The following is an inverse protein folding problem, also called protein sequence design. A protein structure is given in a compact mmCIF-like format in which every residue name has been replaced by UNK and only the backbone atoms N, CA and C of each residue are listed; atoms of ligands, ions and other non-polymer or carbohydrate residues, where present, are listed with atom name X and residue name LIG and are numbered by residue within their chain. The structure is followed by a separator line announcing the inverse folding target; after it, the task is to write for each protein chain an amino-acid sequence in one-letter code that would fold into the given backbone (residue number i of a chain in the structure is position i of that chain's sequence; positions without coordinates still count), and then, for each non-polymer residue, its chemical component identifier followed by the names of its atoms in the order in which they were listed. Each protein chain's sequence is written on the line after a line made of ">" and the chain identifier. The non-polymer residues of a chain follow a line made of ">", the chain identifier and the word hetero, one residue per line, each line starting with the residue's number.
data_IF_900032495235
#
_entry.id   IF_900032495235
#
_cell.length_a   1.000
_cell.length_b   1.000
_cell.length_c   1.000
_cell.angle_alpha   90.00
_cell.angle_beta   90.00
_cell.angle_gamma   90.00
#
_symmetry.space_group_name_H-M   'P 1'
#
loop_
_entity.id
_entity.type
_entity.pdbx_description
1 polymer ?
#
# COMPACT_ATOMS: atom_id res chain seq x y z
N UNK A 1 -6.92 16.83 25.01
CA UNK A 1 -6.47 16.42 24.27
C UNK A 1 -6.35 15.27 23.60
N UNK A 2 -6.73 14.13 23.72
CA UNK A 2 -6.39 12.42 23.78
C UNK A 2 -5.69 12.38 22.47
N UNK A 3 -4.55 12.06 22.78
CA UNK A 3 -3.66 11.45 21.50
C UNK A 3 -3.80 10.16 21.35
N UNK A 4 -4.46 9.64 20.34
CA UNK A 4 -4.20 8.18 19.69
C UNK A 4 -2.75 7.92 19.26
N UNK A 5 -3.25 6.57 19.62
CA UNK A 5 -2.00 5.66 19.07
C UNK A 5 -1.18 5.68 18.11
N UNK A 6 -2.59 6.12 17.11
CA UNK A 6 -2.07 6.04 15.34
C UNK A 6 -1.92 7.79 15.29
N UNK A 7 -2.04 8.53 15.74
CA UNK A 7 -1.24 9.93 15.72
C UNK A 7 0.34 9.89 16.17
N UNK A 8 0.36 8.92 17.32
CA UNK A 8 1.66 8.62 17.93
C UNK A 8 2.58 7.85 17.22
N UNK A 9 2.36 7.05 16.18
CA UNK A 9 2.60 6.18 14.73
C UNK A 9 3.28 7.13 13.85
N UNK A 10 1.72 8.09 13.77
CA UNK A 10 2.17 9.14 12.35
C UNK A 10 3.31 10.15 12.38
N UNK A 11 3.16 10.57 14.01
CA UNK A 11 4.40 11.51 14.23
C UNK A 11 5.87 10.42 14.40
N UNK A 12 5.65 9.72 14.35
CA UNK A 12 7.23 8.71 14.52
C UNK A 12 7.29 8.36 13.02
N UNK A 13 6.65 7.88 12.53
CA UNK A 13 7.05 8.02 10.93
C UNK A 13 7.41 9.32 10.21
N UNK A 14 6.89 10.68 10.26
CA UNK A 14 6.48 11.73 10.09
C UNK A 14 8.24 12.20 10.42
N UNK A 15 8.90 11.57 11.75
CA UNK A 15 9.80 12.54 12.37
C UNK A 15 11.31 11.81 11.87
N UNK A 16 10.96 10.88 11.25
CA UNK A 16 12.06 9.46 10.70
C UNK A 16 11.84 9.65 9.68
N UNK A 17 11.57 10.42 8.57
CA UNK A 17 11.21 10.66 7.35
C UNK A 17 12.14 11.82 7.37
N UNK A 18 13.01 11.51 6.02
CA UNK A 18 13.75 12.81 5.18
C UNK A 18 13.17 13.38 4.19
N UNK A 19 12.48 14.24 3.49
CA UNK A 19 12.28 15.00 2.29
C UNK A 19 13.54 15.28 1.45
N UNK A 20 14.14 14.95 0.36
CA UNK A 20 14.99 15.46 0.01
C UNK A 20 14.41 16.72 -1.44
N UNK A 21 15.53 17.93 -1.30
CA UNK A 21 15.58 18.70 -1.95
C UNK A 21 14.70 18.87 -3.20
N UNK A 22 15.46 18.26 -4.33
CA UNK A 22 14.55 17.48 -5.19
C UNK A 22 13.11 16.85 -5.30
N UNK A 23 12.83 15.58 -4.31
CA UNK A 23 11.32 15.43 -3.61
C UNK A 23 10.59 16.82 -3.51
N UNK A 24 10.63 17.75 -2.83
CA UNK A 24 10.19 18.93 -2.20
C UNK A 24 9.93 19.49 -3.69
N UNK A 25 10.71 20.17 -4.14
CA UNK A 25 10.77 21.11 -5.93
C UNK A 25 9.69 20.83 -6.74
N UNK A 26 9.98 18.87 -7.04
CA UNK A 26 9.03 17.98 -7.99
C UNK A 26 7.58 17.96 -7.14
N UNK A 27 7.55 18.03 -6.48
CA UNK A 27 5.96 17.98 -5.86
C UNK A 27 5.72 19.60 -5.80
N UNK A 28 6.00 20.56 -5.48
CA UNK A 28 5.91 22.06 -5.40
C UNK A 28 5.28 22.47 -7.09
N UNK A 29 6.05 22.02 -7.60
CA UNK A 29 6.30 21.98 -9.14
C UNK A 29 4.59 21.29 -9.63
N UNK A 30 4.61 20.17 -9.56
CA UNK A 30 3.70 19.35 -10.02
C UNK A 30 2.30 19.53 -9.03
N UNK A 31 2.18 19.35 -8.39
CA UNK A 31 1.51 19.65 -7.08
C UNK A 31 0.32 21.01 -7.57
N UNK A 32 0.83 21.91 -8.01
CA UNK A 32 -0.01 22.87 -9.10
C UNK A 32 -0.58 22.83 -10.04
N UNK A 33 -0.09 21.43 -10.66
CA UNK A 33 -0.95 21.44 -12.21
C UNK A 33 -2.04 20.27 -12.10
N UNK A 34 -1.78 19.56 -10.60
CA UNK A 34 -2.73 18.71 -9.79
C UNK A 34 -4.34 18.69 -10.64
N UNK A 35 -5.01 18.23 -11.17
CA UNK A 35 -6.60 17.97 -11.34
C UNK A 35 -7.00 16.97 -10.90
N UNK A 36 -8.78 17.05 -10.65
CA UNK A 36 -9.61 15.73 -10.04
C UNK A 36 -9.88 16.81 -9.00
N UNK A 37 -11.36 15.56 -8.79
CA UNK A 37 -12.45 16.36 -7.80
C UNK A 37 -12.35 15.70 -6.62
N UNK A 38 -11.80 14.16 -6.78
CA UNK A 38 -11.42 13.45 -5.77
C UNK A 38 -10.04 13.52 -5.10
N UNK A 39 -9.60 13.31 -3.86
CA UNK A 39 -8.15 13.08 -3.38
C UNK A 39 -7.38 12.14 -4.43
N UNK A 40 -8.06 10.85 -4.36
CA UNK A 40 -7.50 9.70 -5.24
C UNK A 40 -7.11 10.35 -7.04
N UNK A 41 -8.02 10.92 -7.68
CA UNK A 41 -7.82 11.32 -8.77
C UNK A 41 -6.80 12.47 -8.69
N UNK A 42 -6.53 13.23 -7.86
CA UNK A 42 -4.96 14.85 -7.44
C UNK A 42 -4.46 13.63 -7.47
N UNK A 43 -4.03 12.33 -6.37
CA UNK A 43 -2.84 11.64 -6.54
C UNK A 43 -2.51 10.82 -7.26
N UNK A 44 -3.67 10.41 -8.21
CA UNK A 44 -3.31 9.98 -9.54
C UNK A 44 -2.52 11.00 -9.94
N UNK A 45 -3.05 11.76 -10.80
CA UNK A 45 -3.15 13.39 -11.46
C UNK A 45 -1.45 13.41 -11.13
N UNK A 46 -0.80 13.85 -9.83
CA UNK A 46 0.32 14.16 -9.39
C UNK A 46 1.56 12.59 -9.69
N UNK A 47 1.19 11.71 -9.57
CA UNK A 47 1.58 10.36 -9.71
C UNK A 47 1.93 10.18 -11.33
N UNK A 48 1.02 10.78 -12.53
CA UNK A 48 1.56 10.69 -13.84
C UNK A 48 2.20 11.71 -14.15
N UNK A 49 2.66 12.70 -13.16
CA UNK A 49 3.51 13.62 -13.82
C UNK A 49 5.14 13.34 -14.15
N UNK A 50 5.62 13.80 -15.12
CA UNK A 50 7.19 14.23 -15.87
C UNK A 50 8.21 14.02 -14.75
N UNK A 51 9.23 13.39 -14.58
CA UNK A 51 10.62 13.77 -13.83
C UNK A 51 10.38 13.61 -12.48
N UNK A 52 9.41 12.55 -12.33
CA UNK A 52 9.05 11.93 -10.31
C UNK A 52 10.44 11.15 -10.37
N UNK A 53 10.99 12.09 -8.73
CA UNK A 53 12.32 11.62 -8.25
C UNK A 53 11.78 10.24 -7.74
N UNK A 54 13.41 9.14 -7.47
CA UNK A 54 12.49 8.01 -6.26
C UNK A 54 12.12 8.67 -4.83
N UNK A 55 10.72 7.92 -4.80
CA UNK A 55 10.59 8.58 -3.46
C UNK A 55 9.87 7.17 -3.47
N UNK A 56 10.01 7.20 -1.61
CA UNK A 56 9.32 6.05 -0.90
C UNK A 56 7.49 6.32 -0.53
N UNK A 57 6.71 5.32 -0.39
CA UNK A 57 4.96 6.10 0.50
C UNK A 57 5.64 6.74 1.28
N UNK A 58 6.23 6.85 2.31
CA UNK A 58 6.17 7.41 3.60
C UNK A 58 6.56 9.32 3.50
N UNK A 59 7.59 9.01 2.41
CA UNK A 59 7.70 10.46 2.01
C UNK A 59 7.17 11.48 1.18
N UNK A 60 6.12 10.42 0.27
CA UNK A 60 5.36 11.09 -0.50
C UNK A 60 4.31 11.31 0.38
N UNK A 61 3.61 10.49 1.39
CA UNK A 61 2.68 10.68 2.30
C UNK A 61 3.11 12.04 3.25
N UNK A 62 3.90 12.02 3.37
CA UNK A 62 4.70 13.23 4.58
C UNK A 62 4.54 14.67 3.34
N UNK A 63 4.73 14.26 2.63
CA UNK A 63 4.43 15.58 1.44
C UNK A 63 3.59 16.27 1.36
N UNK A 64 2.08 15.26 0.84
CA UNK A 64 0.75 15.54 1.02
C UNK A 64 0.19 15.74 2.48
N UNK A 65 0.50 15.37 3.43
CA UNK A 65 0.36 15.72 4.84
C UNK A 65 0.86 17.04 5.03
N UNK A 66 1.75 17.43 4.12
CA UNK A 66 2.52 18.96 4.35
C UNK A 66 1.54 19.54 3.95
N UNK A 67 1.32 19.86 2.21
CA UNK A 67 0.42 20.44 1.44
C UNK A 67 -1.37 20.12 2.22
N UNK A 68 -1.59 19.97 3.20
CA UNK A 68 -2.35 19.66 4.13
C UNK A 68 -3.84 18.29 3.42
N UNK A 69 -3.19 18.01 2.78
CA UNK A 69 -3.81 16.90 2.14
C UNK A 69 -4.06 15.73 2.72
N UNK A 70 -4.94 15.46 3.98
CA UNK A 70 -5.30 13.86 4.39
C UNK A 70 -5.58 12.91 3.71
N UNK A 71 -4.28 11.94 3.97
CA UNK A 71 -4.35 10.42 2.65
C UNK A 71 -3.75 9.55 4.02
N UNK A 72 -4.58 8.58 3.94
CA UNK A 72 -3.82 7.39 4.57
C UNK A 72 -2.98 6.59 3.70
N UNK A 73 -1.88 6.54 4.49
CA UNK A 73 -0.37 6.03 3.88
C UNK A 73 -0.64 4.93 2.99
N UNK A 74 -1.27 3.57 3.73
CA UNK A 74 -1.88 2.47 2.81
C UNK A 74 -2.33 3.11 1.34
N UNK A 75 -3.02 3.79 1.07
CA UNK A 75 -4.06 4.68 0.28
C UNK A 75 -2.52 5.16 -0.90
N UNK A 76 -1.36 6.39 -0.25
CA UNK A 76 -0.06 6.53 -0.75
C UNK A 76 0.68 5.58 -1.31
N UNK A 77 0.70 4.24 -0.42
CA UNK A 77 1.63 3.09 -1.37
C UNK A 77 1.10 2.93 -2.17
N UNK A 78 -0.70 2.30 -2.25
CA UNK A 78 -0.98 1.29 -2.94
C UNK A 78 -1.16 2.22 -4.76
N UNK A 79 -1.25 3.38 -4.07
CA UNK A 79 -1.23 4.31 -5.22
C UNK A 79 0.36 4.21 -5.69
N UNK A 80 1.13 5.17 -5.20
CA UNK A 80 2.30 5.16 -5.53
C UNK A 80 2.98 3.70 -6.25
N UNK A 81 2.51 2.22 -6.27
CA UNK A 81 2.78 0.86 -6.43
C UNK A 81 2.16 0.81 -7.44
N UNK A 82 0.67 1.32 -7.73
CA UNK A 82 -0.05 1.21 -9.05
C UNK A 82 0.57 2.36 -10.24
N UNK A 83 1.28 3.14 -9.82
CA UNK A 83 1.65 4.23 -10.59
C UNK A 83 3.09 3.67 -11.38
N UNK A 84 3.59 2.90 -10.81
CA UNK A 84 4.97 2.24 -11.04
C UNK A 84 4.86 1.33 -12.08
N UNK A 85 3.81 0.09 -12.20
CA UNK A 85 3.21 -0.70 -12.89
C UNK A 85 3.04 -0.14 -14.25
N UNK A 86 4.19 -1.49 -15.56
CA UNK A 86 3.73 -1.43 -16.18
C UNK A 86 3.01 -2.74 -16.45
N UNK A 87 1.75 -2.61 -17.21
CA UNK A 87 1.17 -3.88 -17.34
C UNK A 87 0.33 -3.90 -19.26
N UNK A 88 0.87 -5.24 -19.81
CA UNK A 88 0.97 -5.10 -21.35
C UNK A 88 -0.83 -5.34 -21.51
N UNK A 89 -1.02 -5.06 -22.93
CA UNK A 89 -2.13 -5.05 -23.14
C UNK A 89 -2.66 -6.43 -23.02
N UNK A 90 -1.92 -7.66 -23.26
CA UNK A 90 -1.96 -9.30 -23.20
C UNK A 90 -2.36 -9.93 -21.21
N UNK A 91 -1.79 -8.82 -20.68
CA UNK A 91 -2.10 -9.28 -19.11
C UNK A 91 -3.16 -8.52 -18.73
N UNK A 92 -3.90 -7.11 -19.57
CA UNK A 92 -4.45 -6.82 -18.74
C UNK A 92 -6.10 -7.72 -19.70
N UNK A 93 -5.84 -8.56 -20.45
CA UNK A 93 -7.02 -9.15 -21.74
C UNK A 93 -7.31 -10.16 -20.28
N UNK A 94 -5.79 -10.96 -20.00
CA UNK A 94 -5.75 -12.01 -19.69
C UNK A 94 -6.43 -12.13 -18.30
N UNK A 95 -5.83 -10.88 -17.34
CA UNK A 95 -6.82 -10.45 -15.84
C UNK A 95 -8.12 -10.12 -16.12
N UNK A 96 -9.02 -9.80 -16.83
CA UNK A 96 -9.92 -9.70 -17.38
C UNK A 96 -11.24 -10.82 -17.73
N UNK A 97 -10.25 -11.97 -19.16
CA UNK A 97 -10.73 -12.89 -19.02
C UNK A 97 -11.18 -13.79 -18.06
N UNK A 98 -10.21 -13.69 -16.83
CA UNK A 98 -10.29 -14.53 -15.85
C UNK A 98 -11.56 -13.56 -14.81
N UNK A 99 -11.39 -13.15 -14.64
CA UNK A 99 -12.41 -11.92 -14.18
C UNK A 99 -13.66 -12.25 -14.47
N UNK A 100 -14.03 -12.42 -15.50
CA UNK A 100 -15.09 -12.50 -16.38
C UNK A 100 -15.95 -13.97 -16.84
N UNK A 101 -14.69 -14.76 -16.24
CA UNK A 101 -15.28 -16.26 -16.16
C UNK A 101 -15.31 -16.80 -14.49
N UNK A 102 -15.31 -15.58 -13.44
CA UNK A 102 -15.32 -15.74 -11.97
C UNK A 102 -17.50 -15.78 -12.09
N UNK A 103 -17.72 -17.10 -11.42
CA UNK A 103 -19.39 -16.67 -11.44
C UNK A 103 -19.47 -15.99 -10.02
N UNK A 104 -20.00 -14.79 -10.58
CA UNK A 104 -20.20 -13.36 -9.71
C UNK A 104 -21.57 -13.35 -9.14
N UNK A 105 -21.85 -14.69 -7.87
CA UNK A 105 -23.17 -14.67 -7.53
C UNK A 105 -23.04 -13.53 -6.45
N UNK A 106 -24.62 -12.70 -6.85
CA UNK A 106 -25.00 -11.90 -6.14
C UNK A 106 -24.39 -11.64 -4.31
N UNK A 107 -24.80 -12.89 -4.09
CA UNK A 107 -24.50 -12.78 -2.73
C UNK A 107 -22.79 -12.83 -2.17
N UNK A 108 -21.57 -13.27 -3.08
CA UNK A 108 -20.18 -13.30 -2.67
C UNK A 108 -19.88 -11.49 -2.46
N UNK A 109 -18.78 -11.69 -1.39
CA UNK A 109 -18.06 -9.78 -1.04
C UNK A 109 -17.13 -9.69 -2.14
N UNK A 110 -16.92 -8.91 -2.68
CA UNK A 110 -16.05 -8.43 -3.57
C UNK A 110 -14.31 -8.54 -3.40
N UNK A 111 -14.59 -8.80 -2.26
CA UNK A 111 -12.96 -9.27 -1.38
C UNK A 111 -12.89 -11.11 -1.52
N UNK A 112 -13.83 -11.72 -1.56
CA UNK A 112 -14.33 -13.02 -2.00
C UNK A 112 -13.98 -13.14 -3.42
N UNK A 113 -14.38 -12.33 -4.35
CA UNK A 113 -14.43 -12.41 -5.70
C UNK A 113 -12.73 -12.49 -6.06
N UNK A 114 -11.96 -11.31 -4.86
CA UNK A 114 -11.23 -10.95 -6.00
C UNK A 114 -9.70 -12.00 -5.10
N UNK A 115 -9.77 -12.82 -3.95
CA UNK A 115 -9.28 -13.67 -3.46
C UNK A 115 -9.48 -15.15 -4.92
N UNK A 116 -10.57 -14.98 -5.17
CA UNK A 116 -10.92 -16.33 -6.19
C UNK A 116 -10.02 -15.92 -7.67
N UNK A 117 -10.03 -14.36 -7.77
CA UNK A 117 -9.50 -14.12 -9.12
C UNK A 117 -7.53 -14.37 -8.98
N UNK A 118 -7.23 -13.84 -7.47
CA UNK A 118 -5.58 -13.67 -7.01
C UNK A 118 -5.60 -15.02 -7.22
N UNK A 119 -6.02 -16.14 -7.01
CA UNK A 119 -5.09 -17.93 -6.59
C UNK A 119 -5.34 -18.77 -8.05
N UNK A 120 -6.99 -18.22 -8.98
CA UNK A 120 -6.94 -18.43 -10.19
C UNK A 120 -5.40 -17.73 -11.19
N UNK A 121 -5.05 -16.57 -11.13
CA UNK A 121 -4.15 -15.93 -11.45
C UNK A 121 -2.95 -16.39 -11.46
N UNK A 122 -2.70 -16.75 -10.41
CA UNK A 122 -1.59 -16.59 -9.26
C UNK A 122 -0.56 -18.36 -9.77
N UNK A 123 -1.91 -19.64 -10.60
CA UNK A 123 -1.07 -20.60 -11.24
C UNK A 123 -1.06 -20.24 -12.68
N UNK A 124 -1.13 -19.49 -12.97
CA UNK A 124 -1.12 -18.92 -14.84
C UNK A 124 -0.44 -17.81 -14.88
N UNK A 125 -0.21 -16.98 -14.15
CA UNK A 125 0.84 -15.42 -14.02
C UNK A 125 1.94 -15.39 -13.03
N UNK A 126 2.56 -14.65 -13.41
CA UNK A 126 3.20 -14.11 -11.44
C UNK A 126 2.78 -12.26 -11.62
N UNK A 127 1.60 -11.95 -11.76
CA UNK A 127 1.20 -10.47 -11.72
C UNK A 127 1.00 -10.80 -9.86
N UNK A 128 1.41 -9.05 -9.57
CA UNK A 128 1.23 -9.00 -8.31
C UNK A 128 -0.17 -8.26 -8.17
N UNK A 129 -0.69 -8.31 -7.24
CA UNK A 129 -2.04 -7.89 -6.91
C UNK A 129 -2.29 -6.41 -6.85
N UNK A 130 -1.44 -5.68 -7.20
CA UNK A 130 -1.63 -4.25 -7.65
C UNK A 130 -1.32 -4.32 -9.09
N UNK A 131 -0.74 -5.37 -10.29
CA UNK A 131 -0.73 -5.41 -11.63
C UNK A 131 -1.85 -5.66 -11.61
N UNK A 132 -3.17 -6.73 -10.95
CA UNK A 132 -3.94 -7.17 -10.84
C UNK A 132 -5.05 -5.88 -10.97
N UNK A 133 -4.88 -4.92 -9.94
CA UNK A 133 -6.09 -3.54 -10.19
C UNK A 133 -5.79 -3.33 -10.69
N UNK A 134 -4.79 -2.70 -11.25
CA UNK A 134 -4.21 -1.52 -12.71
C UNK A 134 -5.51 -2.58 -13.50
N UNK A 135 -4.92 -3.73 -14.09
CA UNK A 135 -5.92 -4.20 -15.00
C UNK A 135 -7.38 -4.18 -15.06
N UNK A 136 -8.14 -3.85 -14.16
CA UNK A 136 -9.33 -4.36 -13.63
C UNK A 136 -9.79 -3.18 -13.81
N UNK A 137 -8.33 -1.61 -13.46
CA UNK A 137 -9.52 -0.29 -13.57
C UNK A 137 -9.06 -0.06 -15.24
N UNK A 138 -8.48 -0.51 -15.95
CA UNK A 138 -8.75 -0.17 -17.37
C UNK A 138 -9.56 -1.09 -17.99
N UNK A 139 -10.75 -1.67 -17.48
CA UNK A 139 -11.63 -2.06 -17.93
C UNK A 139 -13.24 -1.72 -17.16
N UNK A 140 -12.89 -0.55 -16.34
CA UNK A 140 -13.59 -0.10 -15.65
C UNK A 140 -14.38 -0.83 -14.19
N UNK A 141 -13.67 -1.93 -13.92
CA UNK A 141 -14.31 -2.47 -12.78
C UNK A 141 -13.84 -2.30 -11.71
N UNK A 142 -14.62 -1.36 -10.73
CA UNK A 142 -14.99 -0.43 -9.28
C UNK A 142 -14.30 -1.48 -8.88
N UNK A 143 -13.05 -1.92 -8.37
CA UNK A 143 -11.99 -2.30 -7.22
C UNK A 143 -10.89 -0.83 -6.26
N UNK A 144 -11.51 -1.34 -4.70
CA UNK A 144 -11.30 0.20 -3.95
C UNK A 144 -9.75 -0.92 -3.54
N UNK A 145 -8.33 0.16 -3.51
CA UNK A 145 -7.11 -0.52 -2.83
C UNK A 145 -7.06 -1.31 -1.75
N UNK A 146 -8.24 -1.01 -0.72
CA UNK A 146 -8.47 -1.93 0.36
C UNK A 146 -8.89 -3.05 0.07
N UNK A 147 -9.88 -3.29 -0.81
CA UNK A 147 -10.19 -4.89 -0.78
C UNK A 147 -9.57 -5.70 -1.67
N UNK A 148 -8.29 -5.12 -2.83
CA UNK A 148 -7.48 -5.83 -3.18
C UNK A 148 -6.28 -6.00 -2.11
N UNK A 149 -6.03 -5.15 -1.17
CA UNK A 149 -5.17 -5.13 0.10
C UNK A 149 -5.74 -6.37 0.82
N UNK A 150 -6.77 -6.81 1.65
CA UNK A 150 -6.87 -7.42 1.96
C UNK A 150 -7.13 -8.90 1.59
N UNK A 151 -7.84 -9.27 0.25
CA UNK A 151 -7.95 -10.25 -0.72
C UNK A 151 -6.07 -10.96 -1.11
N UNK A 152 -5.38 -9.62 -1.03
CA UNK A 152 -3.72 -9.83 -1.50
C UNK A 152 -3.40 -10.33 -0.04
N UNK A 153 -3.49 -10.08 1.13
CA UNK A 153 -3.29 -10.00 2.32
C UNK A 153 -3.80 -11.76 3.15
N UNK A 154 -4.85 -12.08 2.55
CA UNK A 154 -5.70 -13.66 2.67
C UNK A 154 -5.07 -14.48 1.72
N UNK A 155 -4.82 -13.95 0.21
CA UNK A 155 -4.19 -15.36 -0.21
C UNK A 155 -2.43 -15.72 0.03
N UNK A 156 -2.03 -14.22 0.30
CA UNK A 156 -0.42 -14.71 1.43
C UNK A 156 -0.47 -15.46 2.76
N UNK A 157 -1.78 -15.39 3.12
CA UNK A 157 -1.86 -16.00 4.45
C UNK A 157 -1.41 -17.54 4.29
N UNK A 158 -0.53 -17.83 5.35
CA UNK A 158 0.18 -19.54 5.69
C UNK A 158 -0.72 -20.00 6.92
N UNK A 159 -1.58 -21.07 6.30
CA UNK A 159 -2.08 -21.84 7.53
C UNK A 159 -1.96 -23.09 7.16
N UNK A 160 -2.34 -24.38 8.48
CA UNK A 160 -1.91 -25.42 8.55
C UNK A 160 -3.54 -26.21 7.86
N UNK A 161 -3.45 -27.58 7.90
CA UNK A 161 -4.18 -28.48 7.94
C UNK A 161 -5.13 -28.04 8.91
N UNK A 162 -4.76 -28.53 10.41
CA UNK A 162 -5.39 -28.16 11.41
C UNK A 162 -5.89 -27.09 11.80
N UNK A 163 -5.17 -25.80 11.11
CA UNK A 163 -6.44 -24.72 10.81
C UNK A 163 -7.52 -24.92 10.73
N UNK A 164 -7.92 -25.13 9.41
CA UNK A 164 -8.77 -25.71 8.73
C UNK A 164 -10.15 -26.62 9.21
N UNK A 165 -9.39 -27.79 9.94
CA UNK A 165 -9.81 -28.44 10.78
C UNK A 165 -10.52 -27.91 11.96
N UNK A 166 -9.76 -26.95 12.22
CA UNK A 166 -10.43 -26.24 13.54
C UNK A 166 -11.22 -25.67 13.46
N UNK A 167 -11.12 -24.71 12.24
CA UNK A 167 -12.65 -23.73 11.80
C UNK A 167 -13.60 -24.66 11.45
N UNK A 168 -13.47 -25.33 10.85
CA UNK A 168 -14.56 -26.48 10.38
C UNK A 168 -15.11 -27.07 11.53
N UNK A 169 -14.87 -27.40 13.01
CA UNK A 169 -15.20 -27.86 14.37
C UNK A 169 -15.57 -26.55 15.01
N UNK A 170 -15.03 -25.86 14.81
CA UNK A 170 -15.34 -24.49 16.18
C UNK A 170 -16.40 -23.42 15.28
N UNK A 171 -16.56 -23.14 14.28
CA UNK A 171 -17.70 -22.21 13.38
C UNK A 171 -19.30 -23.03 14.24
N UNK A 172 -19.41 -23.88 13.39
CA UNK A 172 -20.73 -24.46 14.11
C UNK A 172 -21.42 -24.79 15.09
N UNK A 173 -20.31 -24.31 16.51
CA UNK A 173 -20.83 -24.35 17.77
C UNK A 173 -20.84 -22.46 18.34
N UNK A 174 -20.71 -21.51 17.01
CA UNK A 174 -20.97 -20.04 17.60
C UNK A 174 -22.32 -19.96 17.59
N UNK A 175 -22.89 -19.20 18.28
CA UNK A 175 -24.06 -18.59 17.80
C UNK A 175 -24.24 -17.98 16.82
N UNK A 176 -25.17 -18.14 15.87
CA UNK A 176 -25.86 -17.35 14.67
C UNK A 176 -26.48 -16.17 14.91
N UNK A 177 -27.14 -16.05 15.76
CA UNK A 177 -27.53 -14.67 16.53
C UNK A 177 -27.26 -13.94 17.27
N UNK A 178 -25.74 -13.86 17.36
CA UNK A 178 -25.25 -13.09 17.69
C UNK A 178 -24.33 -12.11 16.93
N UNK A 179 -24.56 -10.48 16.99
CA UNK A 179 -23.58 -10.09 15.83
C UNK A 179 -22.22 -10.30 15.67
N UNK A 180 -21.86 -10.44 13.73
CA UNK A 180 -20.83 -11.27 13.15
C UNK A 180 -19.35 -10.33 14.31
N UNK A 181 -19.45 -9.50 14.98
CA UNK A 181 -18.32 -9.02 15.79
C UNK A 181 -17.94 -9.81 17.18
N UNK A 182 -19.50 -10.39 17.91
CA UNK A 182 -19.59 -10.93 18.92
C UNK A 182 -19.13 -12.55 18.44
N UNK A 183 -19.81 -12.91 17.26
CA UNK A 183 -19.48 -14.34 16.92
C UNK A 183 -17.59 -14.78 16.71
N UNK A 184 -16.90 -13.62 15.95
CA UNK A 184 -15.69 -13.46 15.56
C UNK A 184 -14.54 -13.19 17.32
N UNK A 185 -14.84 -12.54 18.39
CA UNK A 185 -14.37 -12.75 19.79
C UNK A 185 -14.49 -14.06 19.78
N UNK A 186 -15.88 -14.46 19.79
CA UNK A 186 -15.97 -16.21 20.48
C UNK A 186 -15.29 -16.85 19.88
N UNK A 187 -15.87 -16.80 18.62
CA UNK A 187 -14.51 -17.67 17.68
C UNK A 187 -12.71 -17.92 17.98
N UNK A 188 -12.47 -16.03 17.90
CA UNK A 188 -10.67 -15.94 18.62
C UNK A 188 -10.48 -16.48 19.84
N UNK A 189 -11.47 -16.51 20.88
CA UNK A 189 -11.46 -16.55 22.04
C UNK A 189 -11.18 -18.35 21.90
N UNK A 190 -11.44 -19.43 20.99
CA UNK A 190 -11.33 -20.30 21.36
C UNK A 190 -9.81 -20.96 20.08
N UNK A 191 -9.33 -19.98 19.48
CA UNK A 191 -8.12 -20.07 18.37
C UNK A 191 -6.98 -20.39 19.63
N UNK A 192 -5.83 -21.72 19.33
CA UNK A 192 -5.46 -21.43 20.30
C UNK A 192 -3.56 -20.79 20.66
N UNK A 193 -3.86 -20.31 19.48
CA UNK A 193 -2.36 -18.95 19.31
C UNK A 193 -2.73 -17.94 18.68
N UNK A 194 -2.84 -17.33 19.11
CA UNK A 194 -3.01 -15.67 18.83
C UNK A 194 -2.36 -14.56 18.57
N UNK A 195 -1.00 -14.93 18.34
CA UNK A 195 -0.01 -14.83 17.74
C UNK A 195 0.37 -15.01 16.47
N UNK A 196 -0.18 -16.34 16.12
CA UNK A 196 -0.38 -16.97 14.84
C UNK A 196 -0.76 -16.39 13.97
N UNK A 197 -2.12 -16.10 14.75
CA UNK A 197 -4.02 -15.73 13.61
C UNK A 197 -3.48 -13.96 12.99
N UNK A 198 -3.60 -13.75 11.85
CA UNK A 198 -3.98 -12.62 10.88
C UNK A 198 -5.39 -12.46 10.32
N UNK A 199 -5.32 -10.88 10.57
CA UNK A 199 -6.82 -11.23 9.51
C UNK A 199 -6.85 -11.67 8.57
N UNK A 200 -5.85 -12.08 7.79
CA UNK A 200 -5.68 -12.00 6.36
C UNK A 200 -5.72 -14.08 6.62
N UNK A 201 -5.20 -14.22 7.29
CA UNK A 201 -5.08 -15.61 7.91
C UNK A 201 -6.93 -16.20 8.20
N UNK A 202 -7.47 -15.17 9.18
CA UNK A 202 -8.94 -15.47 9.62
C UNK A 202 -9.62 -15.31 8.17
N UNK A 203 -9.67 -14.71 7.54
CA UNK A 203 -10.66 -14.20 6.52
C UNK A 203 -10.34 -15.32 5.55
N UNK A 204 -9.10 -16.25 5.28
CA UNK A 204 -8.81 -17.36 4.61
C UNK A 204 -9.35 -18.24 5.13
N UNK A 205 -9.39 -18.83 6.23
CA UNK A 205 -10.25 -20.43 6.92
C UNK A 205 -11.58 -19.97 7.15
N UNK A 206 -12.57 -18.36 7.18
CA UNK A 206 -13.65 -18.18 6.75
C UNK A 206 -14.28 -19.22 5.90
N UNK A 207 -13.35 -18.80 4.69
CA UNK A 207 -13.55 -19.01 3.01
C UNK A 207 -13.52 -20.58 2.97
N UNK A 208 -12.81 -20.95 3.73
CA UNK A 208 -12.93 -22.68 4.00
C UNK A 208 -14.06 -23.31 4.44
N UNK A 209 -15.22 -21.98 5.20
CA UNK A 209 -16.14 -23.04 5.45
C UNK A 209 -17.18 -22.17 4.85
N UNK A 210 -17.40 -21.39 3.92
CA UNK A 210 -17.92 -20.43 3.14
C UNK A 210 -18.70 -19.40 3.70
N UNK A 211 -18.52 -18.99 4.36
CA UNK A 211 -18.41 -17.88 5.17
C UNK A 211 -18.00 -16.37 5.28
N UNK A 212 -18.36 -15.12 5.42
CA UNK A 212 -17.35 -14.03 4.57
C UNK A 212 -17.99 -13.06 6.25
N UNK A 213 -16.83 -12.81 7.09
CA UNK A 213 -17.08 -11.59 7.66
C UNK A 213 -15.97 -10.47 7.25
N UNK A 214 -16.39 -9.27 7.45
CA UNK A 214 -15.77 -7.96 6.79
C UNK A 214 -14.49 -7.66 7.64
N UNK A 215 -13.30 -7.41 6.91
CA UNK A 215 -12.02 -7.96 7.29
C UNK A 215 -12.09 -6.72 8.47
N UNK A 216 -12.75 -5.27 9.04
CA UNK A 216 -12.40 -4.51 9.50
C UNK A 216 -12.69 -5.33 10.84
N UNK A 217 -14.50 -5.97 10.91
CA UNK A 217 -14.86 -6.53 11.86
C UNK A 217 -13.39 -7.44 12.54
N UNK A 218 -12.92 -8.37 11.22
CA UNK A 218 -12.02 -9.24 12.23
C UNK A 218 -11.04 -8.76 13.01
N UNK A 219 -10.31 -7.78 12.24
CA UNK A 219 -9.26 -6.78 12.71
C UNK A 219 -9.30 -5.99 14.17
N UNK A 220 -10.84 -5.65 14.29
CA UNK A 220 -10.78 -4.81 15.11
C UNK A 220 -11.34 -6.21 16.85
N UNK A 221 -12.14 -7.38 15.83
CA UNK A 221 -11.88 -8.50 17.39
C UNK A 221 -10.79 -8.71 17.72
N UNK A 222 -9.45 -9.07 16.51
CA UNK A 222 -8.10 -9.30 16.72
C UNK A 222 -7.71 -8.58 17.88
N UNK A 223 -7.85 -7.31 17.55
CA UNK A 223 -7.25 -6.57 18.74
C UNK A 223 -7.95 -6.57 19.64
N UNK A 224 -9.28 -6.69 19.84
CA UNK A 224 -9.52 -6.88 21.53
C UNK A 224 -9.43 -7.63 22.18
N UNK A 225 -9.54 -9.04 21.47
CA UNK A 225 -9.10 -10.52 22.33
C UNK A 225 -7.71 -10.35 22.54
N UNK A 226 -6.66 -9.89 21.94
CA UNK A 226 -5.31 -9.76 22.21
C UNK A 226 -4.60 -8.87 23.47
N UNK A 227 -6.25 -7.78 23.69
CA UNK A 227 -6.12 -6.84 24.55
C UNK A 227 -6.13 -7.84 26.24
N UNK A 228 -7.21 -8.11 25.93
CA UNK A 228 -7.75 -9.12 26.50
C UNK A 228 -7.20 -10.27 27.31
N UNK A 229 -7.01 -11.38 26.48
CA UNK A 229 -5.73 -11.92 26.71
C UNK A 229 -3.92 -11.66 27.23
N UNK A 230 -3.47 -9.89 27.02
CA UNK A 230 -2.25 -9.81 27.71
C UNK A 230 -2.49 -9.34 29.10
N UNK A 231 -3.90 -9.01 29.14
CA UNK A 231 -3.58 -8.32 30.58
C UNK A 231 -3.81 -6.79 30.73
N UNK A 232 -4.15 -5.87 29.70
CA UNK A 232 -3.73 -4.99 29.44
C UNK A 232 -5.45 -4.04 29.18
N UNK A 233 -6.48 -3.68 30.22
CA UNK A 233 -7.38 -3.51 30.29
C UNK A 233 -7.20 -2.02 30.15
N UNK A 234 -7.64 -1.54 28.92
CA UNK A 234 -8.13 0.08 28.13
C UNK A 234 -9.36 -0.31 27.84
N UNK A 235 -9.97 0.50 29.12
CA UNK A 235 -11.36 0.90 28.79
C UNK A 235 -11.52 0.84 27.64
N UNK A 236 -13.17 1.29 26.49
CA UNK A 236 -12.70 1.49 25.18
C UNK A 236 -13.53 2.46 24.96
N UNK A 237 -12.60 3.58 24.23
CA UNK A 237 -13.16 4.48 23.66
C UNK A 237 -12.45 5.36 22.03
N UNK A 238 -13.13 5.34 20.90
CA UNK A 238 -13.27 5.39 20.17
C UNK A 238 -12.51 4.47 18.91
N UNK A 239 -12.82 5.04 17.33
CA UNK A 239 -12.69 3.44 16.65
C UNK A 239 -11.44 3.36 15.52
N UNK A 240 -11.27 1.98 15.34
CA UNK A 240 -10.10 1.25 14.60
C UNK A 240 -9.02 1.85 14.35
N UNK A 241 -8.07 0.50 14.84
CA UNK A 241 -6.66 0.80 14.01
C UNK A 241 -7.03 0.06 12.78
N UNK A 242 -6.39 0.70 11.86
CA UNK A 242 -6.02 0.16 10.87
C UNK A 242 -4.35 -0.60 10.90
N UNK A 243 -4.76 -1.74 10.90
CA UNK A 243 -3.67 -2.90 10.91
C UNK A 243 -2.52 -2.46 9.93
N UNK A 244 -1.05 -2.08 10.50
CA UNK A 244 0.00 -1.99 10.20
C UNK A 244 0.83 -3.10 10.29
N UNK A 245 1.32 -4.21 9.07
CA UNK A 245 2.27 -4.71 9.22
C UNK A 245 4.01 -3.98 9.21
N UNK A 246 4.40 -4.98 10.11
CA UNK A 246 5.81 -4.55 11.01
C UNK A 246 6.30 -5.04 9.49
N UNK A 247 7.50 -4.03 8.94
CA UNK A 247 8.49 -4.65 8.23
C UNK A 247 9.49 -5.39 8.79
N UNK A 248 9.95 -6.60 7.72
CA UNK A 248 10.89 -7.13 8.58
C UNK A 248 11.90 -6.61 8.40
N UNK A 249 12.57 -6.09 9.40
CA UNK A 249 14.24 -6.08 9.48
C UNK A 249 15.00 -6.20 8.25
N UNK A 250 15.51 -5.96 7.62
CA UNK A 250 16.67 -6.62 6.73
C UNK A 250 18.02 -6.17 7.59
N UNK A 251 18.48 -7.71 7.05
CA UNK A 251 19.32 -7.64 7.88
C UNK A 251 20.91 -6.55 7.42
N UNK A 252 21.60 -6.50 8.33
CA UNK A 252 22.95 -5.29 8.66
C UNK A 252 23.65 -5.85 7.03
N UNK A 253 24.48 -4.78 5.99
CA UNK A 253 24.97 -5.23 5.30
C UNK A 253 25.89 -5.65 5.83
N UNK A 254 26.71 -6.61 4.91
CA UNK A 254 28.25 -7.11 5.11
C UNK A 254 29.15 -6.18 4.91
N UNK A 255 30.59 -5.89 5.68
CA UNK A 255 30.94 -4.88 5.46
C UNK A 255 31.99 -5.29 4.44
N UNK A 256 32.33 -3.52 3.69
CA UNK A 256 32.61 -3.25 2.44
C UNK A 256 34.27 -3.28 2.54
N UNK A 257 33.93 -4.81 1.99
CA UNK A 257 35.54 -5.11 1.57
C UNK A 257 36.16 -4.31 -0.06
N UNK A 258 36.89 -3.58 0.57
CA UNK A 258 37.54 -2.03 -0.29
C UNK A 258 38.56 -3.38 -1.34
N UNK A 259 38.08 -3.40 -3.07
CA UNK A 259 39.13 -3.83 -3.49
C UNK A 259 40.04 -3.15 -3.99
N UNK A 260 40.90 -3.54 -4.14
CA UNK A 260 42.10 -2.37 -4.44
C UNK A 260 42.07 -1.65 -5.42
N UNK A 261 42.81 -0.50 -5.69
CA UNK A 261 43.73 0.21 -7.22
C UNK A 261 43.78 -0.68 -8.36
N UNK A 262 43.40 -0.64 -9.48
CA UNK A 262 44.61 -0.21 -10.59
C UNK A 262 44.82 0.95 -11.45
N UNK A 263 45.91 0.84 -10.88
CA UNK A 263 46.61 1.66 -12.47
C UNK A 263 46.15 3.56 -13.25
N UNK A 264 46.76 4.23 -13.00
CA UNK A 264 46.68 5.77 -13.53
C UNK A 264 46.21 5.58 -14.85
N UNK A 265 46.15 6.48 -15.68
CA UNK A 265 46.38 6.84 -16.95
C UNK A 265 46.27 8.36 -16.36
N UNK A 266 47.27 9.28 -16.65
CA UNK A 266 47.13 10.22 -16.48
C UNK A 266 47.35 10.62 -18.02
N UNK A 267 46.48 12.19 -18.50
CA UNK A 267 46.36 13.15 -19.12
C UNK A 267 46.22 12.97 -20.39
N UNK A 268 46.14 13.99 -21.25
CA UNK A 268 45.97 15.63 -21.18
C UNK A 268 44.76 16.92 -20.61
N UNK A 269 45.24 17.38 -19.50
CA UNK A 269 44.71 19.01 -19.89
C UNK A 269 44.84 19.50 -20.89
N UNK A 270 43.77 19.93 -21.46
CA UNK A 270 44.08 21.34 -22.20
C UNK A 270 43.20 22.43 -22.01
N UNK A 271 43.70 23.44 -21.06
CA UNK A 271 43.51 24.73 -21.00
C UNK A 271 43.97 25.84 -22.36
N UNK A 272 42.98 26.58 -22.04
CA UNK A 272 42.99 27.67 -22.98
C UNK A 272 42.03 27.12 -24.75
N UNK A 273 41.16 28.12 -25.30
CA UNK A 273 40.88 28.88 -25.92
C UNK A 273 39.72 28.95 -26.19
N UNK A 274 38.64 29.64 -25.53
CA UNK A 274 38.34 31.18 -26.28
C UNK A 274 37.39 32.25 -25.50
N UNK A 275 37.58 33.20 -25.23
CA UNK A 275 36.49 34.20 -23.57
C UNK A 275 36.15 34.78 -25.23
N UNK A 276 34.54 35.30 -24.69
CA UNK A 276 34.07 36.54 -25.08
C UNK A 276 32.42 36.04 -25.63
N UNK A 277 31.48 35.67 -24.98
CA UNK A 277 30.34 36.79 -25.13
C UNK A 277 28.80 36.78 -24.02
N UNK A 278 29.37 37.74 -22.95
CA UNK A 278 28.70 37.91 -21.94
C UNK A 278 27.93 39.28 -22.05
N UNK A 279 28.17 40.49 -22.84
CA UNK A 279 27.41 41.50 -22.94
C UNK A 279 26.33 41.77 -24.21
N UNK A 280 26.37 41.08 -25.32
CA UNK A 280 25.38 40.84 -25.87
C UNK A 280 23.76 40.72 -25.51
N UNK A 281 23.71 39.74 -24.20
CA UNK A 281 22.12 39.96 -23.90
C UNK A 281 21.27 41.16 -23.22
N UNK A 282 22.21 41.93 -22.84
CA UNK A 282 21.84 42.69 -22.00
C UNK A 282 21.36 44.44 -22.89
N UNK A 283 21.80 44.54 -24.04
CA UNK A 283 21.55 45.43 -24.69
C UNK A 283 19.95 45.50 -25.84
N UNK A 284 19.94 44.04 -25.90
CA UNK A 284 18.34 43.91 -26.04
C UNK A 284 16.97 44.19 -25.46
N UNK A 285 17.55 43.83 -24.08
CA UNK A 285 16.46 43.95 -23.22
C UNK A 285 15.77 45.28 -23.00
N UNK A 286 17.37 46.26 -23.13
CA UNK A 286 16.93 47.59 -22.45
C UNK A 286 16.48 48.62 -23.94
N UNK A 287 15.85 47.63 -24.77
CA UNK A 287 15.33 48.10 -26.08
C UNK A 287 13.83 48.02 -26.45
N UNK A 288 13.52 46.92 -25.66
CA UNK A 288 12.07 46.61 -25.47
C UNK A 288 11.35 46.59 -24.55
N UNK A 289 11.78 48.10 -23.41
CA UNK A 289 11.36 48.14 -22.25
C UNK A 289 11.54 49.69 -21.58
N UNK A 290 11.37 50.80 -22.32
CA UNK A 290 11.12 51.92 -22.17
C UNK A 290 10.46 52.66 -23.56
N UNK A 291 9.33 53.76 -23.06
CA UNK A 291 8.16 53.17 -23.35
C UNK A 291 7.34 53.87 -24.16
#
# INVERSE_FOLDING_TARGET
>A
MKVSRDIVKLAQTAYRVKITEAQQKWFDVCWKKVSGITKKERLASLLSQPGRPLIKATELWLLLYNANQRMGLTTVRNMLAAATVQITQTQIKLVNDAWNSLDHCHATSIVTQLIRLLLHLENRTRLQPVEVLVALTERNVEVNTTAMGHAAAAVRAEFTPSDVDWIKIAWPGIDKELPQFMQMIDLLNQYPDLDDITPGKMLRLLWEIDQYICPATIGNALSIVRQQRDDIIIVPDDPVPELIDLEPELPPAPPVVTPAMPARLQLPEQDELFPLQEHDWKRQLDQELDP
#
